data_IF_315653456129
#
_entry.id   IF_315653456129
#
_cell.length_a   1.000
_cell.length_b   1.000
_cell.length_c   1.000
_cell.angle_alpha   90.00
_cell.angle_beta   90.00
_cell.angle_gamma   90.00
#
_symmetry.space_group_name_H-M   'P 1'
#
loop_
_entity.id
_entity.type
_entity.pdbx_description
1 polymer ?
#
# COMPACT_ATOMS: atom_id res chain seq x y z
N UNK A 1 6.42 0.50 0.32
CA UNK A 1 5.56 0.74 -0.68
C UNK A 1 4.99 0.06 -1.00
N UNK A 2 5.17 -0.92 -2.35
CA UNK A 2 4.07 -2.45 -2.74
C UNK A 2 3.05 -3.20 -1.22
N UNK A 3 3.90 -3.04 -0.37
CA UNK A 3 3.20 -3.95 0.89
C UNK A 3 2.16 -3.59 1.80
N UNK A 4 2.18 -1.85 1.78
CA UNK A 4 0.92 -1.37 2.18
C UNK A 4 0.10 -1.15 1.25
N UNK A 5 0.68 -1.15 -0.19
CA UNK A 5 -0.98 -1.57 -1.66
C UNK A 5 -1.50 -2.36 -1.06
N UNK A 6 -0.76 -3.74 -1.44
CA UNK A 6 -1.64 -4.89 -0.66
C UNK A 6 -1.76 -5.22 0.03
N UNK A 7 -1.42 -4.61 1.16
CA UNK A 7 -2.53 -5.04 2.50
C UNK A 7 -3.75 -4.38 2.36
N UNK A 8 -3.90 -3.06 1.73
CA UNK A 8 -4.83 -2.48 2.10
C UNK A 8 -6.09 -2.71 0.53
N UNK A 9 -5.66 -3.82 0.10
CA UNK A 9 -6.78 -4.74 -0.77
C UNK A 9 -7.79 -4.93 -0.17
N UNK A 10 -7.88 -4.95 1.21
CA UNK A 10 -9.14 -5.13 2.18
C UNK A 10 -9.09 -4.06 3.09
N UNK A 11 -10.27 -3.07 3.87
CA UNK A 11 -10.32 -1.57 4.12
C UNK A 11 -9.20 -1.96 5.83
N UNK A 12 -8.24 -1.39 6.35
CA UNK A 12 -7.51 -0.97 7.25
C UNK A 12 -7.05 -0.15 8.26
N UNK A 13 -7.69 0.07 9.53
CA UNK A 13 -6.90 1.08 9.70
C UNK A 13 -5.23 1.49 9.80
N UNK A 14 -4.76 2.67 10.75
CA UNK A 14 -3.93 2.86 10.46
C UNK A 14 -2.85 1.87 11.49
N UNK A 15 -3.19 1.82 12.77
CA UNK A 15 -2.64 0.81 13.44
C UNK A 15 -2.44 -0.37 13.34
N UNK A 16 -3.03 -0.87 12.45
CA UNK A 16 -2.65 -2.53 12.11
C UNK A 16 -2.00 -2.41 10.75
N UNK A 17 -1.82 -1.52 10.06
CA UNK A 17 -0.93 -0.86 8.95
C UNK A 17 0.63 -1.16 9.56
N UNK A 18 0.54 0.03 10.64
CA UNK A 18 1.48 0.05 11.34
C UNK A 18 1.95 -1.08 12.03
N UNK A 19 1.28 -1.85 12.84
CA UNK A 19 1.60 -3.36 13.80
C UNK A 19 2.13 -4.33 12.70
N UNK A 20 1.49 -4.21 11.10
CA UNK A 20 1.88 -5.56 10.46
C UNK A 20 2.98 -4.94 9.72
N UNK A 21 3.34 -3.92 9.52
CA UNK A 21 4.35 -3.02 8.83
C UNK A 21 5.73 -2.73 9.93
N UNK A 22 5.85 -2.94 10.87
CA UNK A 22 6.45 -2.73 12.15
C UNK A 22 6.83 -1.15 11.96
N UNK A 23 5.88 -0.42 11.43
CA UNK A 23 6.07 1.21 11.03
C UNK A 23 5.60 1.79 12.39
N UNK A 24 6.10 3.15 12.70
CA UNK A 24 6.18 3.69 13.50
C UNK A 24 5.14 4.96 13.18
N UNK A 25 4.70 6.02 13.83
CA UNK A 25 3.32 6.67 13.69
C UNK A 25 3.63 7.65 12.38
N UNK A 26 4.99 8.25 12.40
CA UNK A 26 5.16 8.95 11.61
C UNK A 26 5.91 9.04 9.86
N UNK A 27 6.49 7.24 10.39
CA UNK A 27 6.60 6.60 8.72
C UNK A 27 5.30 6.16 8.25
N UNK A 28 4.20 5.88 9.02
CA UNK A 28 2.96 5.02 8.23
C UNK A 28 2.28 6.54 7.80
N UNK A 29 2.24 7.79 8.55
CA UNK A 29 1.58 9.13 8.38
C UNK A 29 1.99 9.07 6.74
N UNK A 30 3.65 9.34 7.01
CA UNK A 30 3.74 9.96 5.62
C UNK A 30 3.78 8.76 4.51
N UNK A 31 4.07 7.36 4.89
CA UNK A 31 3.64 6.60 3.77
C UNK A 31 2.05 6.62 3.36
N UNK A 32 1.42 6.56 3.76
CA UNK A 32 -0.22 6.35 3.45
C UNK A 32 -0.70 7.86 3.03
N UNK A 33 0.26 9.27 3.37
CA UNK A 33 0.14 10.29 2.48
C UNK A 33 0.54 10.05 1.40
N UNK A 34 1.43 9.93 1.08
CA UNK A 34 2.47 9.57 -0.25
C UNK A 34 1.61 8.80 -0.83
N UNK A 35 1.01 7.55 -1.05
CA UNK A 35 0.27 6.48 -1.30
C UNK A 35 -0.92 7.47 -1.52
N UNK A 36 -1.79 7.82 -0.65
CA UNK A 36 -3.34 8.64 -0.91
C UNK A 36 -2.57 9.24 -2.17
N UNK A 37 -2.08 10.94 -1.93
CA UNK A 37 -1.69 11.64 -2.70
C UNK A 37 -1.15 10.57 -4.48
N UNK A 38 -0.72 9.82 -4.49
CA UNK A 38 -0.52 8.72 -5.96
C UNK A 38 -1.95 8.38 -6.58
N UNK A 39 -2.94 8.27 -5.51
CA UNK A 39 -3.96 7.65 -5.87
C UNK A 39 -4.12 6.35 -5.73
N UNK A 40 -2.96 5.48 -4.94
CA UNK A 40 -2.64 4.01 -5.38
C UNK A 40 -4.03 3.49 -3.97
N UNK A 41 -4.06 4.30 -3.07
CA UNK A 41 -4.94 3.80 -1.80
C UNK A 41 -6.19 5.25 -1.63
N UNK A 42 -7.38 5.07 -1.44
CA UNK A 42 -8.04 5.95 -0.51
C UNK A 42 -8.47 5.87 0.77
N UNK A 43 -8.64 6.69 1.63
CA UNK A 43 -9.06 6.96 3.10
C UNK A 43 -10.42 7.06 2.94
N UNK A 44 -10.60 6.20 3.60
CA UNK A 44 -12.58 6.05 4.12
C UNK A 44 -13.30 5.88 5.20
N UNK A 45 -13.71 6.96 6.30
CA UNK A 45 -13.99 6.39 7.75
C UNK A 45 -12.85 6.21 8.57
N UNK A 46 -11.75 6.82 8.27
CA UNK A 46 -10.31 6.07 8.96
C UNK A 46 -9.59 5.08 8.61
N UNK A 47 -10.20 4.30 7.72
CA UNK A 47 -9.70 3.30 7.29
C UNK A 47 -9.19 3.53 5.92
N UNK A 48 -7.91 2.43 5.27
CA UNK A 48 -6.97 3.01 3.72
C UNK A 48 -8.11 1.93 3.21
N UNK A 49 -8.39 1.78 1.93
CA UNK A 49 -8.74 1.07 0.91
C UNK A 49 -7.57 0.69 -0.57
N UNK A 50 -7.25 -0.03 -0.69
CA UNK A 50 -6.47 0.45 -2.39
C UNK A 50 -7.70 0.28 -3.09
N UNK A 51 -7.37 1.20 -4.24
CA UNK A 51 -7.69 1.84 -5.69
C UNK A 51 -7.52 1.01 -6.68
N UNK A 52 -7.74 1.16 -7.85
CA UNK A 52 -7.68 0.81 -9.12
C UNK A 52 -6.50 1.09 -9.73
N UNK A 53 -6.17 2.36 -9.32
CA UNK A 53 -4.52 2.34 -9.77
C UNK A 53 -3.49 1.70 -8.98
N UNK A 54 -4.00 1.42 -7.18
CA UNK A 54 -3.01 1.13 -6.48
C UNK A 54 -3.26 -0.53 -6.89
N UNK A 55 -3.84 -1.02 -7.41
CA UNK A 55 -4.18 -2.42 -8.18
C UNK A 55 -3.14 -2.92 -9.26
N UNK A 56 -3.38 -1.66 -10.02
CA UNK A 56 -2.33 -1.61 -11.73
C UNK A 56 -1.20 -1.55 -11.18
N UNK A 57 -1.02 -0.73 -10.17
CA UNK A 57 0.64 -0.83 -9.36
C UNK A 57 1.34 -1.90 -9.05
N UNK A 58 0.07 -2.75 -8.18
CA UNK A 58 0.69 -3.97 -7.74
C UNK A 58 0.55 -5.44 -8.82
N UNK A 59 0.26 -5.29 -9.95
CA UNK A 59 0.25 -5.67 -11.01
C UNK A 59 1.65 -5.58 -11.79
N UNK A 60 1.93 -4.10 -11.73
CA UNK A 60 3.33 -3.90 -12.62
C UNK A 60 4.30 -4.41 -11.83
N UNK A 61 4.24 -4.42 -10.16
CA UNK A 61 5.06 -4.55 -9.27
C UNK A 61 5.33 -6.26 -9.33
N UNK A 62 4.74 -6.88 -9.29
CA UNK A 62 4.61 -8.53 -9.30
C UNK A 62 5.31 -9.06 -11.01
N UNK A 63 4.76 -8.48 -12.20
CA UNK A 63 5.22 -8.53 -13.68
C UNK A 63 6.63 -8.15 -13.54
N UNK A 64 7.27 -6.96 -12.63
CA UNK A 64 8.80 -6.69 -12.81
C UNK A 64 9.34 -7.58 -11.83
N UNK A 65 8.85 -8.22 -11.10
CA UNK A 65 9.22 -9.32 -9.76
C UNK A 65 9.31 -10.54 -10.60
N UNK A 66 8.58 -10.94 -11.47
CA UNK A 66 9.44 -12.18 -12.33
C UNK A 66 10.03 -11.57 -13.19
N UNK A 67 10.17 -11.08 -13.78
CA UNK A 67 11.58 -11.03 -15.02
C UNK A 67 12.50 -11.36 -14.24
N UNK A 68 13.13 -10.42 -12.55
CA UNK A 68 14.37 -10.34 -12.22
C UNK A 68 14.59 -11.52 -11.80
N UNK A 69 13.87 -12.69 -11.34
CA UNK A 69 13.71 -14.40 -11.67
C UNK A 69 13.96 -14.93 -12.65
N UNK A 70 15.37 -14.64 -13.65
CA UNK A 70 15.42 -15.93 -14.29
C UNK A 70 17.01 -15.54 -14.22
N UNK A 71 17.49 -16.55 -13.44
CA UNK A 71 19.56 -17.10 -13.78
C UNK A 71 19.10 -18.02 -15.27
#
# INVERSE_FOLDING_TARGET
MAHIVRFCETSKDKGRIMNRLSLNDVQAESYLTILTRQRMIMQNNGKYVITGTGESYLNSYDKLRKIRFHP
#
